data_IF_231186879920
#
_entry.id   IF_231186879920
#
_cell.length_a   1.000
_cell.length_b   1.000
_cell.length_c   1.000
_cell.angle_alpha   90.00
_cell.angle_beta   90.00
_cell.angle_gamma   90.00
#
_symmetry.space_group_name_H-M   'P 1'
#
loop_
_entity.id
_entity.type
_entity.pdbx_description
1 polymer ?
#
# COMPACT_ATOMS: atom_id res chain seq x y z
N UNK A 1 -44.28 -15.84 37.33
CA UNK A 1 -43.20 -15.89 37.50
C UNK A 1 -42.87 -16.27 35.84
N UNK A 2 -42.13 -15.20 34.71
CA UNK A 2 -41.46 -15.71 33.44
C UNK A 2 -41.22 -14.04 32.83
N UNK A 3 -39.90 -13.49 33.22
CA UNK A 3 -39.25 -12.90 32.75
C UNK A 3 -38.62 -12.81 31.44
N UNK A 4 -39.05 -12.03 30.64
CA UNK A 4 -38.33 -12.54 29.06
C UNK A 4 -37.04 -11.71 29.31
N UNK A 5 -36.13 -12.15 29.09
CA UNK A 5 -34.78 -11.07 28.72
C UNK A 5 -34.71 -11.27 27.05
N UNK A 6 -34.43 -10.29 26.44
CA UNK A 6 -34.36 -9.61 25.60
C UNK A 6 -33.31 -9.74 25.05
N UNK A 7 -32.12 -10.56 24.60
CA UNK A 7 -31.02 -10.47 24.28
C UNK A 7 -31.18 -9.82 23.33
N UNK A 8 -30.32 -8.52 23.47
CA UNK A 8 -30.37 -7.97 22.45
C UNK A 8 -28.95 -8.26 21.69
N UNK A 9 -29.02 -8.49 20.45
CA UNK A 9 -28.13 -9.25 19.33
C UNK A 9 -27.82 -7.69 19.13
N UNK A 10 -26.45 -7.23 19.70
CA UNK A 10 -25.36 -6.12 19.01
C UNK A 10 -24.76 -6.48 17.93
N UNK A 11 -25.56 -6.29 16.95
CA UNK A 11 -24.90 -6.50 15.50
C UNK A 11 -23.30 -5.65 15.63
N UNK A 12 -22.37 -6.62 15.63
CA UNK A 12 -21.27 -5.82 15.43
C UNK A 12 -20.86 -5.19 13.83
N UNK A 13 -20.99 -3.98 13.99
CA UNK A 13 -20.36 -3.16 12.64
C UNK A 13 -18.77 -3.58 12.66
N UNK A 14 -18.57 -4.27 11.37
CA UNK A 14 -17.20 -4.40 11.28
C UNK A 14 -16.90 -2.91 11.04
N UNK A 15 -15.88 -1.80 12.23
CA UNK A 15 -15.35 -0.88 11.86
C UNK A 15 -14.37 -1.09 11.01
N UNK A 16 -14.39 -1.03 9.78
CA UNK A 16 -13.11 -0.87 8.30
C UNK A 16 -12.45 0.51 8.82
N UNK A 17 -10.85 0.00 8.98
CA UNK A 17 -9.83 0.61 8.72
C UNK A 17 -10.01 2.04 8.35
N UNK A 18 -9.88 3.18 9.53
CA UNK A 18 -10.18 4.42 9.25
C UNK A 18 -9.66 4.96 8.03
N UNK A 19 -9.79 5.05 7.12
CA UNK A 19 -8.89 5.70 5.87
C UNK A 19 -8.65 6.93 6.39
N UNK A 20 -7.72 8.00 6.46
CA UNK A 20 -7.52 9.48 6.84
C UNK A 20 -7.30 9.99 5.33
N UNK A 21 -8.33 10.48 4.80
CA UNK A 21 -8.25 11.32 3.45
C UNK A 21 -7.20 12.33 3.61
N UNK A 22 -6.19 12.26 2.60
CA UNK A 22 -5.13 13.79 2.40
C UNK A 22 -5.73 14.62 1.32
N UNK A 23 -5.82 15.97 2.11
CA UNK A 23 -6.36 17.00 1.06
C UNK A 23 -5.53 16.82 -0.28
N UNK A 24 -5.62 16.91 -1.74
CA UNK A 24 -4.93 16.78 -2.98
C UNK A 24 -5.46 18.03 -3.49
N UNK A 25 -4.55 18.79 -3.78
CA UNK A 25 -5.48 20.28 -4.47
C UNK A 25 -5.57 20.10 -5.46
N UNK A 26 -6.92 20.53 -6.58
CA UNK A 26 -7.03 19.93 -7.55
C UNK A 26 -6.85 18.29 -7.92
N UNK A 27 -7.73 17.51 -7.45
CA UNK A 27 -7.15 16.32 -8.00
C UNK A 27 -7.85 15.43 -9.40
N UNK A 28 -8.69 16.21 -9.86
CA UNK A 28 -9.42 15.44 -10.55
C UNK A 28 -9.25 16.90 -11.73
N UNK A 29 -8.08 17.49 -12.00
CA UNK A 29 -7.80 19.06 -12.97
C UNK A 29 -8.55 19.36 -13.32
N UNK A 30 -10.01 19.74 -12.81
CA UNK A 30 -11.14 20.79 -13.23
C UNK A 30 -10.62 22.11 -13.47
N UNK A 31 -9.69 22.36 -12.81
CA UNK A 31 -9.38 23.84 -12.55
C UNK A 31 -8.04 24.06 -13.54
N UNK A 32 -8.20 25.22 -14.17
CA UNK A 32 -9.04 25.95 -14.61
C UNK A 32 -10.31 25.24 -15.76
N UNK A 33 -11.32 25.36 -15.62
CA UNK A 33 -12.55 25.17 -16.94
C UNK A 33 -11.76 25.81 -18.01
N UNK A 34 -11.99 24.14 -18.96
CA UNK A 34 -11.62 25.03 -20.37
C UNK A 34 -12.90 24.48 -21.66
N UNK A 35 -13.28 25.07 -21.99
CA UNK A 35 -13.88 24.92 -22.92
C UNK A 35 -14.05 23.55 -23.68
N UNK A 36 -15.19 22.90 -24.70
CA UNK A 36 -14.12 21.49 -25.29
C UNK A 36 -13.44 22.12 -26.18
N UNK A 37 -12.35 21.06 -26.36
CA UNK A 37 -11.21 20.98 -27.19
C UNK A 37 -10.29 22.03 -26.74
N UNK A 38 -10.48 22.28 -25.36
CA UNK A 38 -9.01 23.49 -25.25
C UNK A 38 -8.29 22.12 -24.24
N UNK A 39 -6.85 22.87 -24.46
CA UNK A 39 -5.80 22.62 -23.98
C UNK A 39 -5.08 23.84 -23.30
N UNK A 40 -3.81 23.24 -22.38
CA UNK A 40 -2.24 23.73 -22.50
C UNK A 40 -2.95 24.52 -20.98
N UNK A 41 -3.74 25.20 -20.59
CA UNK A 41 -3.65 25.59 -19.32
C UNK A 41 -2.91 24.76 -17.95
N UNK A 42 -1.95 25.44 -17.14
CA UNK A 42 -1.28 25.13 -15.85
C UNK A 42 -2.35 24.60 -14.81
N UNK A 43 -2.24 23.62 -14.68
CA UNK A 43 -3.28 22.51 -13.14
C UNK A 43 -2.40 23.42 -12.17
N UNK A 44 -3.38 24.32 -11.33
CA UNK A 44 -3.08 25.18 -9.88
C UNK A 44 -3.09 23.82 -8.87
N UNK A 45 -1.97 23.98 -7.99
CA UNK A 45 -1.78 22.71 -6.72
C UNK A 45 -0.67 22.19 -7.82
N UNK A 46 -0.46 21.91 -8.58
CA UNK A 46 0.48 20.83 -9.20
C UNK A 46 1.58 21.53 -10.14
N UNK A 47 2.45 20.86 -10.37
CA UNK A 47 3.90 21.30 -10.73
C UNK A 47 4.25 20.55 -12.47
N UNK A 48 4.93 21.12 -12.99
CA UNK A 48 4.65 20.15 -14.32
C UNK A 48 3.12 20.26 -15.21
N UNK A 49 2.04 19.77 -14.61
CA UNK A 49 0.89 19.58 -15.02
C UNK A 49 0.09 20.61 -16.16
N UNK A 50 -0.12 20.61 -16.98
CA UNK A 50 -1.26 20.78 -17.87
C UNK A 50 -2.57 19.86 -17.98
N UNK A 51 -3.66 20.93 -18.16
CA UNK A 51 -4.90 20.38 -18.35
C UNK A 51 -5.36 20.93 -19.77
N UNK A 52 -6.26 19.62 -19.77
CA UNK A 52 -6.84 19.94 -21.22
C UNK A 52 -8.49 19.08 -21.22
N UNK A 53 -9.53 19.75 -22.05
CA UNK A 53 -10.66 19.28 -21.97
C UNK A 53 -11.13 18.43 -23.25
N UNK A 54 -11.29 17.28 -23.42
CA UNK A 54 -11.20 16.53 -24.67
C UNK A 54 -12.67 16.73 -25.25
N UNK A 55 -12.50 17.14 -26.84
CA UNK A 55 -13.71 16.93 -27.58
C UNK A 55 -14.09 15.76 -27.48
N UNK A 56 -15.46 14.79 -26.47
CA UNK A 56 -15.61 13.65 -26.63
C UNK A 56 -16.65 13.76 -28.31
N UNK A 57 -16.76 12.40 -28.53
CA UNK A 57 -15.87 11.42 -28.36
C UNK A 57 -14.57 10.95 -29.08
N UNK A 58 -14.21 11.88 -29.40
CA UNK A 58 -13.21 12.18 -30.89
C UNK A 58 -11.20 11.35 -29.55
N UNK A 59 -11.25 11.22 -28.49
CA UNK A 59 -10.69 11.34 -27.63
C UNK A 59 -10.83 10.23 -26.37
N UNK A 60 -11.58 10.39 -25.84
CA UNK A 60 -12.45 9.25 -24.79
C UNK A 60 -13.66 8.63 -25.41
N UNK A 61 -14.06 7.47 -25.16
CA UNK A 61 -15.20 6.85 -25.75
C UNK A 61 -16.59 7.26 -23.96
N UNK A 62 -15.83 7.38 -23.19
CA UNK A 62 -16.65 7.88 -22.21
C UNK A 62 -15.88 8.14 -20.81
N UNK A 63 -16.56 9.11 -20.16
CA UNK A 63 -15.76 9.93 -18.81
C UNK A 63 -16.76 10.07 -17.62
N UNK A 64 -16.37 8.40 -17.11
CA UNK A 64 -16.83 8.40 -15.69
C UNK A 64 -16.94 9.68 -14.72
N UNK A 65 -18.26 9.85 -14.07
CA UNK A 65 -19.14 10.91 -13.59
C UNK A 65 -18.13 11.45 -12.22
N UNK A 66 -17.25 10.70 -11.69
CA UNK A 66 -16.16 11.48 -10.70
C UNK A 66 -14.75 12.25 -11.07
N UNK A 67 -14.56 11.84 -12.62
CA UNK A 67 -13.61 12.47 -13.19
C UNK A 67 -14.02 13.81 -13.77
N UNK A 68 -15.41 14.56 -13.88
CA UNK A 68 -15.79 15.56 -14.56
C UNK A 68 -15.62 15.55 -16.30
N UNK A 69 -14.77 16.48 -16.81
CA UNK A 69 -14.70 16.50 -18.10
C UNK A 69 -13.32 16.79 -18.65
N UNK A 70 -12.23 16.84 -17.90
CA UNK A 70 -11.05 17.38 -18.05
C UNK A 70 -10.20 16.45 -17.20
N UNK A 71 -8.66 16.51 -17.86
CA UNK A 71 -7.88 15.83 -17.28
C UNK A 71 -6.62 16.44 -17.69
N UNK A 72 -5.57 15.81 -16.47
CA UNK A 72 -4.36 16.05 -16.28
C UNK A 72 -3.47 15.26 -17.26
N UNK A 73 -2.57 16.11 -17.77
CA UNK A 73 -1.58 15.70 -18.95
C UNK A 73 -0.11 15.91 -18.50
N UNK A 74 0.70 14.99 -19.28
CA UNK A 74 2.09 15.16 -19.23
C UNK A 74 2.63 14.48 -20.78
N UNK A 75 3.51 15.52 -21.45
CA UNK A 75 4.29 15.11 -22.78
C UNK A 75 5.43 14.88 -22.19
N UNK A 76 6.60 15.47 -20.99
CA UNK A 76 7.49 14.65 -20.86
C UNK A 76 7.49 15.49 -18.82
N UNK A 77 8.46 15.19 -18.67
CA UNK A 77 8.84 15.14 -16.83
C UNK A 77 7.57 15.05 -16.46
N UNK A 78 7.78 14.70 -14.64
CA UNK A 78 6.51 14.44 -13.82
C UNK A 78 6.06 15.06 -13.86
N UNK A 79 4.08 14.99 -13.29
CA UNK A 79 3.20 15.93 -12.24
C UNK A 79 3.64 15.89 -11.26
N UNK A 80 3.95 17.23 -10.17
CA UNK A 80 4.18 16.95 -8.82
C UNK A 80 3.30 17.83 -7.95
N UNK A 81 2.77 17.30 -6.60
CA UNK A 81 2.10 18.06 -5.76
C UNK A 81 2.64 17.45 -4.68
N UNK A 82 2.73 18.70 -3.71
CA UNK A 82 3.57 18.40 -2.15
C UNK A 82 2.09 18.77 -1.48
N UNK A 83 1.95 18.08 -0.84
CA UNK A 83 0.78 17.83 0.13
C UNK A 83 1.20 18.69 1.83
N UNK A 84 0.26 18.83 2.52
CA UNK A 84 0.02 19.31 3.83
C UNK A 84 0.14 17.99 5.00
N UNK A 85 0.53 16.82 4.76
CA UNK A 85 0.49 15.88 5.40
C UNK A 85 1.99 15.16 5.42
N UNK A 86 2.21 15.07 6.71
CA UNK A 86 3.81 14.56 6.66
C UNK A 86 3.93 13.15 6.65
N UNK A 87 4.88 12.37 6.46
CA UNK A 87 5.08 10.91 7.17
C UNK A 87 4.80 10.37 8.23
N UNK A 88 3.88 10.17 8.83
CA UNK A 88 4.28 9.10 9.85
C UNK A 88 4.79 7.77 10.22
N UNK A 89 5.33 7.31 11.19
CA UNK A 89 5.16 6.06 11.15
C UNK A 89 4.05 5.32 11.54
N UNK A 90 3.97 3.69 11.06
CA UNK A 90 2.68 2.85 11.73
C UNK A 90 2.04 3.33 10.74
N UNK A 91 1.57 3.51 9.14
CA UNK A 91 0.77 4.43 8.50
C UNK A 91 0.74 3.29 6.91
N UNK A 92 0.18 3.44 6.65
CA UNK A 92 -0.43 2.68 5.36
C UNK A 92 -0.48 3.91 4.46
N UNK A 93 0.42 4.01 3.35
CA UNK A 93 0.00 4.89 2.53
C UNK A 93 -0.26 4.40 1.61
N UNK A 94 -1.63 4.97 0.57
CA UNK A 94 -2.39 4.40 -0.31
C UNK A 94 -2.67 5.54 -1.60
N UNK A 95 -1.85 5.33 -2.61
CA UNK A 95 -1.50 6.77 -3.44
C UNK A 95 -2.88 6.30 -5.31
N UNK A 96 -3.99 6.51 -5.20
CA UNK A 96 -4.98 6.04 -6.42
C UNK A 96 -4.77 7.40 -7.46
N UNK A 97 -4.90 7.24 -8.65
CA UNK A 97 -5.07 7.99 -9.62
C UNK A 97 -5.90 7.09 -11.02
N UNK A 98 -6.53 7.49 -11.58
CA UNK A 98 -6.91 7.13 -12.72
C UNK A 98 -6.19 7.38 -14.17
N UNK A 99 -5.85 6.78 -14.73
CA UNK A 99 -4.87 6.58 -15.91
C UNK A 99 -5.83 6.44 -17.23
N UNK A 100 -5.52 7.68 -18.33
CA UNK A 100 -6.15 7.08 -19.39
C UNK A 100 -5.79 6.83 -20.13
N UNK A 101 -5.92 6.17 -21.62
CA UNK A 101 -5.13 6.07 -23.03
C UNK A 101 -6.45 6.58 -24.27
N UNK A 102 -6.04 7.44 -24.74
CA UNK A 102 -6.38 8.47 -25.88
C UNK A 102 -6.80 7.59 -27.11
N UNK A 103 -8.05 7.74 -27.85
CA UNK A 103 -8.07 7.23 -29.43
C UNK A 103 -7.79 7.38 -30.86
N UNK A 104 -6.73 8.80 -30.45
CA UNK A 104 -6.63 9.52 -31.79
C UNK A 104 -4.77 9.27 -32.14
N UNK A 105 -4.41 7.92 -31.56
CA UNK A 105 -2.80 7.33 -31.58
C UNK A 105 -1.62 7.75 -30.45
N UNK A 106 -2.13 8.77 -29.86
CA UNK A 106 -1.47 8.64 -28.46
C UNK A 106 -1.70 7.75 -27.45
N UNK A 107 -0.18 6.90 -27.49
CA UNK A 107 -0.29 5.73 -26.62
C UNK A 107 -0.11 6.27 -25.05
N UNK A 108 -0.22 5.60 -24.02
CA UNK A 108 0.10 5.76 -23.00
C UNK A 108 1.56 5.45 -22.09
N UNK A 109 1.75 4.30 -22.91
CA UNK A 109 2.86 3.65 -22.33
C UNK A 109 2.71 2.93 -20.88
N UNK A 110 4.19 3.13 -20.41
CA UNK A 110 4.29 2.57 -19.03
C UNK A 110 3.83 4.42 -18.41
N UNK A 111 3.36 4.34 -17.41
CA UNK A 111 3.69 5.11 -16.37
C UNK A 111 3.88 4.85 -14.74
N UNK A 112 4.40 5.66 -14.02
CA UNK A 112 4.58 5.54 -12.81
C UNK A 112 3.94 6.32 -11.77
N UNK A 113 3.08 6.11 -10.71
CA UNK A 113 2.97 6.96 -9.56
C UNK A 113 3.47 6.52 -8.26
N UNK A 114 3.75 7.42 -7.84
CA UNK A 114 4.87 7.82 -6.36
C UNK A 114 4.10 8.91 -5.16
N UNK A 115 4.63 8.49 -4.08
CA UNK A 115 4.26 9.22 -2.97
C UNK A 115 5.93 9.09 -2.28
N UNK A 116 6.35 10.37 -2.18
CA UNK A 116 7.63 10.58 -2.01
C UNK A 116 7.54 11.29 -0.12
N UNK A 117 8.62 11.37 0.37
CA UNK A 117 8.66 12.39 1.70
C UNK A 117 10.29 12.65 1.55
N UNK A 118 10.29 14.08 1.25
CA UNK A 118 11.13 14.62 0.88
C UNK A 118 12.06 13.86 0.09
N UNK A 119 12.99 13.35 -0.46
CA UNK A 119 13.68 12.73 -1.33
C UNK A 119 13.77 11.45 -1.37
N UNK A 120 12.78 10.84 -0.32
CA UNK A 120 13.07 9.13 -0.41
C UNK A 120 11.53 8.94 -1.29
N UNK A 121 11.47 7.90 -1.83
CA UNK A 121 9.98 7.40 -2.42
C UNK A 121 9.71 6.67 -1.16
N UNK A 122 8.53 6.43 -1.20
CA UNK A 122 7.83 5.71 -0.24
C UNK A 122 7.09 4.94 -0.88
N UNK A 123 5.85 4.75 -1.77
CA UNK A 123 5.27 3.97 -2.28
C UNK A 123 5.64 4.63 -3.59
N UNK A 124 5.24 3.27 -4.86
CA UNK A 124 5.73 3.44 -6.21
C UNK A 124 4.91 2.25 -6.73
N UNK A 125 4.48 2.85 -7.52
CA UNK A 125 3.52 1.63 -8.67
C UNK A 125 3.99 2.23 -9.95
N UNK A 126 4.95 1.12 -10.95
CA UNK A 126 5.58 1.54 -12.25
C UNK A 126 4.59 0.35 -13.21
N UNK A 127 3.69 0.88 -13.70
CA UNK A 127 2.88 -0.05 -13.90
C UNK A 127 2.69 -0.40 -15.67
N UNK A 128 2.95 -1.49 -16.03
CA UNK A 128 2.62 -2.31 -17.09
C UNK A 128 1.36 -2.06 -17.83
N UNK A 129 0.36 -2.22 -17.50
CA UNK A 129 -1.08 -2.24 -17.23
C UNK A 129 -1.73 -0.77 -18.20
N UNK A 130 -2.02 -1.55 -19.45
CA UNK A 130 -1.91 -0.63 -20.63
C UNK A 130 -3.61 -0.38 -20.62
N UNK A 131 -4.20 0.93 -20.03
CA UNK A 131 -5.03 1.20 -20.64
C UNK A 131 -6.17 1.38 -21.72
N UNK A 132 -7.93 0.88 -21.77
CA UNK A 132 -7.86 0.22 -23.15
C UNK A 132 -8.10 1.55 -23.90
N UNK A 133 -8.34 1.37 -24.99
CA UNK A 133 -7.98 2.63 -26.05
C UNK A 133 -9.75 3.49 -25.86
N UNK A 134 -9.18 4.38 -25.32
CA UNK A 134 -10.03 5.55 -25.13
C UNK A 134 -11.22 5.49 -23.77
N UNK A 135 -10.17 4.52 -22.82
CA UNK A 135 -10.71 4.49 -21.53
C UNK A 135 -9.56 4.66 -20.61
N UNK A 136 -9.94 4.68 -19.23
CA UNK A 136 -9.39 4.41 -18.02
C UNK A 136 -9.12 3.42 -17.29
N UNK A 137 -7.76 3.12 -16.88
CA UNK A 137 -7.54 2.25 -15.31
C UNK A 137 -6.92 3.03 -14.05
N UNK A 138 -7.72 2.19 -13.40
CA UNK A 138 -6.91 3.18 -12.11
C UNK A 138 -5.20 2.10 -11.39
N UNK A 139 -4.78 2.82 -11.26
CA UNK A 139 -3.36 3.05 -10.60
C UNK A 139 -3.54 2.98 -9.14
N UNK A 140 -2.57 2.02 -8.38
CA UNK A 140 -2.30 2.27 -7.17
C UNK A 140 -1.07 1.65 -6.74
N UNK A 141 -0.57 2.56 -6.07
CA UNK A 141 0.52 2.25 -5.20
C UNK A 141 0.38 2.23 -3.47
N UNK A 142 0.74 1.25 -3.34
CA UNK A 142 0.53 1.40 -1.33
C UNK A 142 1.83 1.11 -1.11
N UNK A 143 2.24 1.23 0.22
CA UNK A 143 4.02 0.81 1.04
C UNK A 143 2.84 1.43 2.85
N UNK A 144 3.56 0.38 3.47
CA UNK A 144 3.58 0.04 4.78
C UNK A 144 4.86 1.32 5.39
N UNK A 145 4.84 2.60 5.99
CA UNK A 145 5.24 3.03 7.05
C UNK A 145 6.30 2.70 8.24
N UNK A 146 7.46 1.88 8.56
CA UNK A 146 7.75 1.22 9.30
C UNK A 146 8.32 2.79 10.30
N UNK A 147 8.43 2.32 11.49
CA UNK A 147 9.25 3.13 12.49
C UNK A 147 10.38 4.04 12.67
N UNK A 148 11.49 3.59 11.28
CA UNK A 148 12.54 3.70 11.30
C UNK A 148 12.80 4.06 9.63
N UNK A 149 11.44 4.22 8.98
CA UNK A 149 10.93 4.48 7.83
C UNK A 149 12.41 5.70 7.49
N UNK A 150 12.86 6.16 5.85
CA UNK A 150 13.23 7.15 5.71
C UNK A 150 11.92 8.61 5.67
N UNK A 151 12.74 9.66 5.84
CA UNK A 151 11.74 10.63 5.50
C UNK A 151 10.37 11.02 6.08
N UNK A 152 10.47 10.41 7.49
CA UNK A 152 9.70 10.53 8.87
C UNK A 152 9.44 12.26 8.96
N UNK A 153 8.28 12.99 9.16
CA UNK A 153 7.73 13.81 9.58
C UNK A 153 8.28 14.96 8.44
N UNK A 154 8.55 14.54 7.25
CA UNK A 154 8.60 15.23 6.50
C UNK A 154 7.61 15.18 5.34
N UNK A 155 7.27 16.38 4.62
CA UNK A 155 6.17 16.34 3.66
C UNK A 155 5.52 15.35 2.74
N UNK A 156 4.71 14.94 2.18
CA UNK A 156 4.43 14.07 1.50
C UNK A 156 4.45 14.95 0.00
N UNK A 157 4.76 14.23 -1.44
CA UNK A 157 4.73 14.63 -2.69
C UNK A 157 4.30 13.40 -3.04
N UNK A 158 3.28 14.14 -4.19
CA UNK A 158 2.39 12.68 -5.13
C UNK A 158 3.79 13.16 -6.45
N UNK A 159 3.78 12.36 -7.09
CA UNK A 159 4.39 12.37 -8.21
C UNK A 159 4.14 11.22 -9.46
N UNK A 160 3.54 11.82 -10.49
CA UNK A 160 3.02 11.02 -11.24
C UNK A 160 3.67 11.32 -12.67
N UNK A 161 4.16 10.38 -13.17
CA UNK A 161 5.37 10.13 -13.99
C UNK A 161 5.03 9.55 -15.47
N UNK A 162 5.00 9.89 -16.76
CA UNK A 162 5.00 9.07 -17.99
C UNK A 162 6.53 8.68 -18.16
N UNK A 163 6.80 7.74 -18.20
CA UNK A 163 8.05 6.50 -18.21
C UNK A 163 8.12 6.17 -19.71
N UNK A 164 7.20 5.85 -20.65
CA UNK A 164 7.33 5.61 -21.82
C UNK A 164 5.55 5.97 -22.41
N UNK A 165 5.97 6.02 -24.07
CA UNK A 165 4.63 5.99 -24.72
C UNK A 165 4.86 7.91 -25.21
N UNK A 166 3.87 7.88 -25.42
CA UNK A 166 4.02 9.63 -26.26
C UNK A 166 3.32 10.68 -25.43
N UNK A 167 2.27 10.43 -24.05
CA UNK A 167 1.56 11.32 -23.45
C UNK A 167 1.04 10.50 -22.47
N UNK A 168 0.85 10.79 -21.10
CA UNK A 168 0.36 10.17 -20.14
C UNK A 168 -0.61 11.09 -19.45
N UNK A 169 -2.28 10.29 -19.53
CA UNK A 169 -3.93 11.43 -19.09
C UNK A 169 -3.93 10.94 -18.17
N UNK A 170 -4.03 11.68 -16.47
CA UNK A 170 -4.34 11.43 -15.33
C UNK A 170 -5.04 12.15 -14.57
N UNK A 171 -6.14 11.44 -13.67
CA UNK A 171 -7.64 11.82 -13.57
C UNK A 171 -7.53 11.07 -11.95
N UNK A 172 -8.38 12.06 -11.11
CA UNK A 172 -9.34 11.51 -9.92
C UNK A 172 -7.94 11.17 -8.76
N UNK A 173 -6.90 12.21 -8.78
CA UNK A 173 -6.21 11.53 -7.87
C UNK A 173 -6.27 11.80 -6.12
N UNK A 174 -6.22 10.69 -5.51
CA UNK A 174 -6.63 10.16 -4.12
C UNK A 174 -5.28 9.67 -3.08
N UNK A 175 -5.25 10.50 -1.89
CA UNK A 175 -3.77 9.85 -1.55
C UNK A 175 -4.47 9.80 0.12
N UNK A 176 -4.57 8.69 0.76
CA UNK A 176 -5.14 7.74 1.62
C UNK A 176 -4.17 7.64 1.86
N UNK A 177 -4.18 7.78 3.61
CA UNK A 177 -3.52 7.13 4.76
C UNK A 177 -4.02 6.69 5.70
N UNK A 178 -3.40 5.79 6.24
CA UNK A 178 -5.01 4.66 7.10
C UNK A 178 -3.44 4.12 8.72
N UNK A 179 -3.76 4.24 9.36
CA UNK A 179 -3.64 3.82 10.56
C UNK A 179 -3.68 2.36 10.55
N UNK A 180 -2.44 2.04 10.94
CA UNK A 180 -2.62 0.22 11.38
C UNK A 180 -3.10 -0.07 12.25
N UNK A 181 -3.96 -0.95 12.12
CA UNK A 181 -5.42 -1.30 13.36
C UNK A 181 -5.45 -2.74 13.38
N UNK A 182 -4.48 -3.32 14.09
CA UNK A 182 -4.80 -5.34 13.89
C UNK A 182 -5.68 -6.05 14.43
N UNK A 183 -6.32 -5.54 15.76
CA UNK A 183 -7.13 -5.88 16.07
C UNK A 183 -8.66 -5.10 16.14
N UNK A 184 -8.68 -4.63 15.02
CA UNK A 184 -10.16 -3.62 14.92
C UNK A 184 -10.12 -3.04 15.83
N UNK A 185 -9.60 -2.73 16.71
CA UNK A 185 -10.42 -1.84 18.11
C UNK A 185 -10.47 -0.38 18.24
N UNK A 186 -10.23 0.12 16.57
CA UNK A 186 -10.12 1.44 16.75
C UNK A 186 -9.26 2.53 17.23
N UNK A 187 -7.81 1.64 17.80
CA UNK A 187 -7.10 2.01 18.47
C UNK A 187 -5.46 1.57 17.42
N UNK A 188 -4.67 2.79 17.47
CA UNK A 188 -3.59 2.34 16.21
C UNK A 188 -3.18 1.47 16.80
N UNK A 189 -2.05 0.93 16.32
CA UNK A 189 -1.72 -0.40 16.59
C UNK A 189 -0.18 0.03 17.42
N UNK A 190 0.37 1.52 17.15
CA UNK A 190 1.40 1.83 17.60
C UNK A 190 1.27 1.91 18.74
N UNK A 191 0.44 2.50 19.45
CA UNK A 191 -0.64 2.80 20.86
C UNK A 191 -0.24 1.23 21.80
N UNK A 192 -1.31 0.38 21.02
CA UNK A 192 -1.80 -1.19 21.25
C UNK A 192 -0.24 -1.70 21.94
N UNK A 193 0.36 -1.49 20.93
CA UNK A 193 1.97 -2.00 21.03
C UNK A 193 2.91 -1.56 22.47
N UNK A 194 2.86 -0.12 22.31
CA UNK A 194 3.04 0.87 23.65
C UNK A 194 2.64 0.80 24.81
N UNK A 195 1.35 0.03 24.77
CA UNK A 195 0.44 -0.47 25.96
C UNK A 195 0.05 -1.66 26.19
N UNK A 196 1.04 -2.79 25.26
CA UNK A 196 1.24 -4.31 25.69
C UNK A 196 0.35 -5.00 25.36
N UNK A 197 -0.52 -4.44 24.63
CA UNK A 197 -2.18 -4.76 23.88
C UNK A 197 -2.09 -6.08 22.53
N UNK A 198 -0.89 -5.38 21.87
CA UNK A 198 -0.26 -6.02 20.52
C UNK A 198 0.95 -6.21 20.98
N UNK A 199 1.59 -7.34 20.62
CA UNK A 199 2.96 -8.53 20.65
C UNK A 199 3.58 -7.70 18.96
N UNK A 200 4.93 -6.75 19.20
CA UNK A 200 5.77 -6.69 18.15
C UNK A 200 7.49 -7.12 18.69
N UNK A 201 6.95 -8.29 18.37
CA UNK A 201 8.87 -9.15 18.49
C UNK A 201 9.76 -8.97 18.12
N UNK A 202 9.85 -8.17 16.80
CA UNK A 202 10.91 -8.07 15.95
C UNK A 202 11.33 -6.10 16.20
N UNK A 203 10.40 -5.78 16.85
CA UNK A 203 10.48 -4.11 16.81
C UNK A 203 10.38 -3.21 15.66
N UNK A 204 9.90 -3.81 14.58
CA UNK A 204 9.46 -2.93 13.19
C UNK A 204 8.38 -2.17 13.16
N UNK A 205 7.50 -2.48 14.15
CA UNK A 205 6.17 -1.73 15.00
C UNK A 205 5.10 -1.71 14.27
N UNK A 206 4.81 -2.77 13.16
CA UNK A 206 4.05 -4.07 13.11
C UNK A 206 3.40 -5.12 14.02
N UNK A 207 2.40 -4.68 14.42
CA UNK A 207 1.77 -5.82 15.26
C UNK A 207 1.96 -7.28 14.89
N UNK A 208 2.76 -8.36 15.66
CA UNK A 208 2.59 -9.77 15.03
C UNK A 208 1.23 -10.55 14.67
N UNK A 209 0.19 -9.64 14.58
CA UNK A 209 -1.02 -9.99 14.40
C UNK A 209 -1.54 -9.25 12.78
N UNK A 210 -0.71 -8.44 12.24
CA UNK A 210 -1.12 -8.34 11.31
C UNK A 210 0.32 -7.87 10.34
N UNK A 211 1.38 -8.71 10.93
CA UNK A 211 2.36 -8.81 10.02
C UNK A 211 2.27 -9.99 9.26
N UNK A 212 1.80 -9.59 7.96
CA UNK A 212 1.26 -10.48 6.88
C UNK A 212 2.28 -12.07 6.38
N UNK A 213 3.65 -11.43 7.25
CA UNK A 213 4.72 -12.27 7.24
C UNK A 213 4.75 -12.40 9.53
N UNK A 214 5.04 -13.28 10.19
CA UNK A 214 5.44 -13.00 11.24
C UNK A 214 6.70 -12.63 12.34
N UNK A 215 7.24 -12.84 11.29
CA UNK A 215 8.92 -12.61 10.73
C UNK A 215 9.84 -12.06 9.84
N UNK A 216 8.83 -10.97 8.94
CA UNK A 216 9.17 -10.43 7.88
C UNK A 216 10.46 -10.30 7.06
N UNK A 217 9.97 -12.12 6.22
CA UNK A 217 11.11 -12.44 5.13
C UNK A 217 11.76 -13.67 5.80
N UNK A 218 12.68 -14.08 4.54
CA UNK A 218 13.37 -15.51 4.94
C UNK A 218 14.87 -14.77 5.97
N UNK A 219 13.99 -14.66 7.18
CA UNK A 219 14.81 -14.59 8.19
C UNK A 219 15.29 -16.39 8.84
N UNK A 220 16.25 -16.75 8.97
CA UNK A 220 16.71 -17.83 9.74
C UNK A 220 15.94 -18.24 10.37
N UNK A 221 14.71 -19.27 10.54
CA UNK A 221 13.89 -19.64 11.68
C UNK A 221 14.76 -20.02 12.70
N UNK A 222 14.35 -19.56 13.79
CA UNK A 222 14.28 -19.52 15.18
C UNK A 222 14.93 -21.04 15.59
N UNK A 223 15.51 -21.38 16.50
CA UNK A 223 15.79 -22.17 17.03
C UNK A 223 14.31 -22.75 18.16
N UNK A 224 13.83 -21.65 18.63
CA UNK A 224 13.30 -21.22 19.59
C UNK A 224 11.92 -21.33 18.97
N UNK A 225 11.37 -22.67 18.40
CA UNK A 225 10.17 -22.60 17.42
C UNK A 225 8.51 -22.49 18.02
N UNK A 226 8.78 -22.74 19.47
CA UNK A 226 7.46 -22.46 20.21
C UNK A 226 7.41 -20.85 20.71
N UNK A 227 8.84 -20.21 20.73
CA UNK A 227 8.86 -18.57 21.47
C UNK A 227 8.78 -18.65 22.82
N UNK A 228 8.83 -19.78 23.28
CA UNK A 228 8.75 -19.70 24.77
C UNK A 228 9.67 -19.29 25.94
N UNK A 229 11.19 -18.56 24.78
CA UNK A 229 12.19 -18.16 25.59
C UNK A 229 12.92 -19.23 26.02
N UNK A 230 12.90 -20.22 25.73
CA UNK A 230 14.36 -21.38 25.87
C UNK A 230 14.22 -22.28 24.38
N UNK A 231 15.05 -23.02 24.05
CA UNK A 231 15.54 -24.03 23.11
C UNK A 231 14.95 -25.46 24.07
N UNK A 232 14.28 -26.16 23.98
CA UNK A 232 14.06 -27.30 24.75
C UNK A 232 13.35 -27.65 23.70
N UNK A 233 12.83 -29.02 24.57
CA UNK A 233 12.15 -30.15 24.23
C UNK A 233 10.53 -30.02 23.28
N UNK A 234 10.12 -28.90 23.49
CA UNK A 234 8.78 -29.04 22.75
C UNK A 234 9.08 -27.80 21.46
N UNK A 235 10.09 -27.31 21.39
CA UNK A 235 10.82 -27.24 19.97
C UNK A 235 10.91 -28.12 19.09
N UNK A 236 11.63 -29.00 20.05
CA UNK A 236 12.07 -30.63 19.33
C UNK A 236 10.70 -31.05 18.76
N UNK A 237 9.79 -31.00 19.40
CA UNK A 237 8.45 -31.78 19.16
C UNK A 237 8.02 -31.56 17.58
N UNK A 238 8.12 -29.95 18.07
CA UNK A 238 7.63 -29.19 17.24
C UNK A 238 8.50 -29.31 15.85
N UNK A 239 9.69 -29.40 15.56
CA UNK A 239 10.52 -29.82 14.78
C UNK A 239 10.02 -31.04 14.01
N UNK A 240 10.17 -31.82 14.63
CA UNK A 240 9.96 -33.70 14.44
C UNK A 240 9.09 -33.73 13.87
N UNK A 241 7.82 -32.90 14.22
CA UNK A 241 6.62 -33.05 13.39
C UNK A 241 6.28 -32.22 12.46
N UNK A 242 6.97 -31.83 11.52
CA UNK A 242 6.70 -30.85 10.63
C UNK A 242 8.05 -31.53 9.74
N UNK A 243 8.43 -32.63 9.75
CA UNK A 243 9.74 -33.40 9.23
C UNK A 243 9.31 -33.79 7.84
N UNK A 244 10.07 -32.87 6.64
CA UNK A 244 10.02 -33.21 5.32
C UNK A 244 9.98 -32.04 4.61
N UNK A 245 9.37 -31.67 3.16
CA UNK A 245 9.37 -30.57 2.31
C UNK A 245 8.48 -30.17 2.79
N UNK A 246 8.80 -28.59 2.59
CA UNK A 246 7.70 -27.39 2.83
C UNK A 246 7.16 -27.09 1.61
N UNK A 247 5.83 -27.08 2.00
CA UNK A 247 5.06 -26.81 0.90
C UNK A 247 4.94 -25.65 0.19
N UNK A 248 5.20 -24.95 -1.19
CA UNK A 248 5.22 -24.24 -1.31
C UNK A 248 4.00 -23.11 -1.37
N UNK A 249 3.78 -22.11 -0.50
CA UNK A 249 2.88 -21.35 -0.66
C UNK A 249 2.65 -21.33 0.98
N UNK A 250 3.05 -22.27 1.82
CA UNK A 250 2.27 -22.11 3.35
C UNK A 250 3.62 -22.13 4.16
N UNK A 251 3.94 -20.96 5.21
CA UNK A 251 4.75 -21.12 5.95
C UNK A 251 5.33 -22.44 6.79
N UNK A 252 6.56 -22.42 6.81
CA UNK A 252 7.16 -23.46 7.50
C UNK A 252 8.32 -23.10 8.38
N UNK A 253 7.58 -22.80 9.58
CA UNK A 253 8.55 -21.77 10.42
C UNK A 253 9.89 -22.86 11.62
N UNK A 254 9.76 -24.79 10.59
CA UNK A 254 10.67 -25.63 10.88
C UNK A 254 12.12 -25.89 10.08
N UNK A 255 12.47 -24.95 8.90
CA UNK A 255 13.18 -25.16 8.19
C UNK A 255 14.35 -24.14 8.42
N UNK A 256 15.02 -24.24 9.66
CA UNK A 256 15.68 -23.33 9.71
C UNK A 256 17.59 -22.99 9.50
N UNK A 257 17.91 -23.67 8.54
CA UNK A 257 18.43 -23.41 7.23
C UNK A 257 18.13 -23.07 5.89
N UNK A 258 16.66 -22.90 5.67
CA UNK A 258 16.48 -22.12 4.59
C UNK A 258 16.41 -22.80 3.71
N UNK A 259 16.64 -24.78 3.34
CA UNK A 259 16.80 -25.64 2.07
C UNK A 259 15.62 -25.83 1.71
N UNK A 260 14.33 -25.68 2.10
CA UNK A 260 13.26 -25.99 1.35
C UNK A 260 12.36 -27.46 2.22
N UNK A 261 13.66 -28.04 2.94
CA UNK A 261 13.33 -29.05 3.40
C UNK A 261 13.62 -29.40 4.99
N UNK A 262 12.28 -29.55 6.03
CA UNK A 262 12.69 -30.03 7.42
C UNK A 262 13.83 -30.82 7.75
N UNK A 263 15.10 -31.20 8.10
CA UNK A 263 15.14 -32.41 8.03
C UNK A 263 16.74 -32.27 9.16
N UNK A 264 18.27 -33.06 8.96
CA UNK A 264 18.74 -33.52 9.78
C UNK A 264 19.68 -31.64 10.08
N UNK A 265 19.34 -30.98 9.04
CA UNK A 265 20.50 -29.64 8.91
C UNK A 265 20.08 -29.02 10.11
N UNK A 266 18.11 -28.64 10.18
CA UNK A 266 17.37 -27.87 10.84
C UNK A 266 17.63 -28.51 12.44
N UNK A 267 17.70 -29.83 12.19
CA UNK A 267 17.97 -30.71 13.79
C UNK A 267 19.24 -30.25 14.46
N UNK A 268 20.39 -29.88 13.61
CA UNK A 268 21.32 -29.67 13.76
C UNK A 268 21.84 -28.28 14.94
N UNK A 269 20.85 -27.42 13.82
CA UNK A 269 20.74 -25.89 14.31
C UNK A 269 19.75 -25.60 15.94
N UNK A 270 18.92 -26.33 15.57
CA UNK A 270 18.08 -26.44 16.59
C UNK A 270 18.79 -26.88 18.26
N UNK A 271 19.63 -28.30 18.33
CA UNK A 271 20.28 -28.84 19.34
C UNK A 271 21.49 -27.99 19.33
N UNK A 272 22.22 -27.19 18.70
CA UNK A 272 23.21 -26.58 18.59
C UNK A 272 23.24 -24.87 19.82
N UNK A 273 21.53 -24.81 19.91
CA UNK A 273 21.31 -23.61 20.09
C UNK A 273 20.66 -24.23 21.92
N UNK A 274 20.55 -25.59 22.13
CA UNK A 274 20.05 -26.12 23.23
C UNK A 274 20.31 -25.33 24.54
N UNK A 275 19.30 -24.78 25.37
CA UNK A 275 19.30 -24.02 26.51
C UNK A 275 19.04 -22.89 27.26
#
# INVERSE_FOLDING_TARGET
MKTLFAVAVASLCAAGTLAVPVTVQNPNFEYPSLNPCGFGASAPGWTGAQVWRPCLPQYFNDFPCAHGVQVGFTNGGPLTQTVSATLQPFTRVVLRTDVGMRLDGFTTGTYRIEVLAGATVIASDESTVVPPPGGFVTATATADVLARSAGLGEALTIRLTRVSGSQADFDVVRLDLYDIDCNDNGIDDAIDIAGGLLVDTDGDGIADACDDDPDGGPEPATPDINVDGFVDAEDLAILLSSWGNCTPGVSCCTDLDGNGVVGPGDLAILLGNWG
#
